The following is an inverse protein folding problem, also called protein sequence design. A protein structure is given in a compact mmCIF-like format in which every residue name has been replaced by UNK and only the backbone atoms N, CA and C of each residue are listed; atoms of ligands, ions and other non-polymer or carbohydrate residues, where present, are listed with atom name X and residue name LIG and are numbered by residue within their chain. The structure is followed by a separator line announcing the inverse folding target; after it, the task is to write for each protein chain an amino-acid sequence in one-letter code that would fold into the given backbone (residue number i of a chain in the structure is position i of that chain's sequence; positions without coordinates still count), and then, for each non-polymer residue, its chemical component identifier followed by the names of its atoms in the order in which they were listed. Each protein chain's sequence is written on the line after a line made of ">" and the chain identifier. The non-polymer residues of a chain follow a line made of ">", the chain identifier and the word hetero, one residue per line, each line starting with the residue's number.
data_IF_376482191149
#
_entry.id   IF_376482191149
#
_cell.length_a   1.000
_cell.length_b   1.000
_cell.length_c   1.000
_cell.angle_alpha   90.00
_cell.angle_beta   90.00
_cell.angle_gamma   90.00
#
_symmetry.space_group_name_H-M   'P 1'
#
loop_
_entity.id
_entity.type
_entity.pdbx_description
1 polymer ?
#
# COMPACT_ATOMS: atom_id res chain seq x y z
N UNK A 1 -5.45 -11.39 -1.64
CA UNK A 1 -4.58 -10.03 -2.14
C UNK A 1 -4.70 -9.27 -3.44
N UNK A 2 -5.13 -10.07 -4.39
CA UNK A 2 -5.19 -9.83 -5.77
C UNK A 2 -6.79 -8.84 -6.00
N UNK A 3 -8.01 -9.76 -5.43
CA UNK A 3 -8.95 -9.06 -5.04
C UNK A 3 -9.71 -9.73 -4.08
N UNK A 4 -9.66 -8.27 -3.11
CA UNK A 4 -9.85 -8.42 -1.59
C UNK A 4 -11.56 -8.76 -1.83
N UNK A 5 -12.23 -8.42 -2.65
CA UNK A 5 -13.82 -8.32 -2.88
C UNK A 5 -14.33 -9.13 -2.56
N UNK A 6 -13.72 -10.49 -3.54
CA UNK A 6 -14.20 -11.85 -3.39
C UNK A 6 -14.87 -11.91 -1.83
N UNK A 7 -13.43 -11.60 -0.54
CA UNK A 7 -13.85 -11.64 0.83
C UNK A 7 -14.58 -10.76 1.06
N UNK A 8 -15.50 -9.70 0.58
CA UNK A 8 -16.23 -8.76 0.97
C UNK A 8 -15.28 -7.36 1.88
N UNK A 9 -13.81 -7.81 1.34
CA UNK A 9 -12.96 -6.72 2.15
C UNK A 9 -12.87 -5.60 1.42
N UNK A 10 -12.95 -4.15 1.22
CA UNK A 10 -12.96 -3.16 0.25
C UNK A 10 -11.44 -3.14 -0.28
N UNK A 11 -10.87 -3.55 -1.74
CA UNK A 11 -9.89 -2.85 -2.62
C UNK A 11 -9.68 -1.72 -2.97
N UNK A 12 -10.29 -0.29 -2.68
CA UNK A 12 -10.32 1.14 -2.68
C UNK A 12 -10.63 1.43 -1.70
N UNK A 13 -9.94 2.97 -1.51
CA UNK A 13 -9.91 3.54 -0.30
C UNK A 13 -11.22 4.65 -0.05
N UNK A 14 -12.21 4.68 -1.51
CA UNK A 14 -13.58 5.09 -1.80
C UNK A 14 -15.07 4.14 -0.74
N UNK A 15 -13.95 2.85 -0.81
CA UNK A 15 -15.42 1.45 0.01
C UNK A 15 -14.64 1.63 1.67
N UNK A 16 -13.77 2.40 2.11
CA UNK A 16 -13.44 1.92 3.05
C UNK A 16 -14.20 2.59 4.06
N UNK A 17 -14.63 1.25 4.92
CA UNK A 17 -15.54 1.14 6.12
C UNK A 17 -15.17 1.88 7.75
N UNK A 18 -15.59 2.98 7.60
CA UNK A 18 -15.29 3.40 9.09
C UNK A 18 -16.37 2.75 9.81
N UNK A 19 -15.29 2.17 11.60
CA UNK A 19 -16.06 1.54 12.57
C UNK A 19 -15.93 1.88 13.81
N UNK A 20 -16.54 1.92 14.80
CA UNK A 20 -16.25 2.35 16.11
C UNK A 20 -14.98 1.46 16.35
N UNK A 21 -14.23 1.82 17.78
CA UNK A 21 -13.25 0.99 18.25
C UNK A 21 -13.44 -0.42 18.78
N UNK A 22 -14.88 -0.25 19.13
CA UNK A 22 -15.41 -1.66 19.72
C UNK A 22 -15.93 -2.48 18.96
N UNK A 23 -16.16 -1.85 17.71
CA UNK A 23 -16.48 -3.26 17.05
C UNK A 23 -15.15 -2.85 15.32
N UNK A 24 -14.62 -4.46 15.66
CA UNK A 24 -13.56 -4.69 14.68
C UNK A 24 -12.05 -3.77 14.95
N UNK A 25 -12.36 -3.40 15.86
CA UNK A 25 -11.05 -2.48 16.32
C UNK A 25 -10.74 -1.03 15.19
N UNK A 26 -12.06 -0.61 14.72
CA UNK A 26 -12.05 0.03 13.32
C UNK A 26 -12.28 -0.09 12.43
N UNK A 27 -12.53 -1.63 12.28
CA UNK A 27 -12.34 -2.64 10.96
C UNK A 27 -10.55 -2.78 10.21
N UNK A 28 -9.88 -3.00 11.21
CA UNK A 28 -8.47 -3.12 10.77
C UNK A 28 -8.56 -4.47 9.81
N UNK A 29 -9.54 -5.63 10.00
CA UNK A 29 -9.37 -6.66 9.30
C UNK A 29 -10.18 -6.28 8.30
N UNK A 30 -10.90 -5.59 8.06
CA UNK A 30 -12.07 -5.08 6.81
C UNK A 30 -11.19 -4.39 6.05
N UNK A 31 -10.74 -2.97 6.54
CA UNK A 31 -9.70 -2.28 5.45
C UNK A 31 -8.58 -2.48 5.01
N UNK A 32 -8.15 -3.61 6.03
CA UNK A 32 -6.92 -4.32 5.36
C UNK A 32 -6.16 -4.45 3.77
N UNK A 33 -7.49 -4.69 3.45
CA UNK A 33 -8.02 -5.24 1.69
C UNK A 33 -7.16 -4.15 1.07
N UNK A 34 -7.59 -3.08 1.30
CA UNK A 34 -7.01 -1.95 0.69
C UNK A 34 -5.18 -1.82 0.40
N UNK A 35 -4.39 -1.96 1.13
CA UNK A 35 -3.05 -1.99 1.74
C UNK A 35 -2.66 -2.87 0.75
N UNK A 36 -3.18 -4.83 0.91
CA UNK A 36 -3.56 -6.07 0.60
C UNK A 36 -3.25 -5.48 -0.80
N UNK A 37 -4.20 -5.00 -1.45
CA UNK A 37 -4.12 -4.64 -3.13
C UNK A 37 -3.00 -3.81 -3.57
N UNK A 38 -2.53 -2.79 -2.80
CA UNK A 38 -1.30 -2.21 -3.23
C UNK A 38 -0.30 -3.40 -3.31
N UNK A 39 -0.13 -3.81 -2.21
CA UNK A 39 1.16 -5.09 -2.23
C UNK A 39 0.84 -5.98 -3.39
N UNK A 40 -0.56 -6.40 -3.95
CA UNK A 40 -0.08 -6.86 -4.97
C UNK A 40 0.14 -6.27 -6.28
N UNK A 41 -0.58 -4.83 -6.28
CA UNK A 41 -0.05 -4.42 -7.72
C UNK A 41 1.55 -4.21 -8.11
N UNK A 42 1.91 -3.70 -6.62
CA UNK A 42 3.04 -3.64 -6.84
C UNK A 42 4.15 -4.64 -7.41
N UNK A 43 4.01 -5.95 -6.56
CA UNK A 43 4.55 -7.37 -6.92
C UNK A 43 4.28 -7.43 -8.54
N UNK A 44 2.66 -7.66 -9.05
CA UNK A 44 2.07 -7.29 -10.43
C UNK A 44 2.92 -6.77 -11.42
N UNK A 45 2.88 -5.41 -10.51
CA UNK A 45 3.65 -4.41 -12.01
C UNK A 45 5.26 -4.47 -12.53
N UNK A 46 5.70 -4.39 -10.80
CA UNK A 46 7.38 -4.89 -11.10
C UNK A 46 7.59 -6.44 -11.62
N UNK A 47 7.13 -7.69 -11.52
CA UNK A 47 6.85 -8.91 -12.54
C UNK A 47 6.51 -8.48 -14.14
N UNK A 48 5.78 -7.57 -14.40
CA UNK A 48 5.36 -7.46 -16.00
C UNK A 48 6.36 -6.48 -16.41
N UNK A 49 7.55 -5.94 -15.50
CA UNK A 49 8.83 -5.07 -15.81
C UNK A 49 9.81 -5.93 -16.09
N UNK A 50 9.47 -7.44 -16.34
CA UNK A 50 10.48 -8.42 -16.48
C UNK A 50 11.18 -9.10 -15.22
N UNK A 51 11.08 -8.75 -13.92
CA UNK A 51 12.15 -9.24 -12.14
C UNK A 51 11.11 -10.02 -12.01
N UNK A 52 11.75 -11.66 -12.02
CA UNK A 52 11.60 -12.89 -11.44
C UNK A 52 11.32 -12.40 -10.07
N UNK A 53 12.10 -12.11 -9.25
CA UNK A 53 12.06 -11.78 -8.18
C UNK A 53 10.95 -11.10 -7.33
N UNK A 54 9.66 -10.31 -8.38
CA UNK A 54 9.30 -9.15 -7.35
C UNK A 54 8.59 -9.32 -6.33
N UNK A 55 7.51 -10.20 -6.05
CA UNK A 55 7.53 -10.46 -4.83
C UNK A 55 8.65 -10.03 -3.42
N UNK A 56 9.70 -10.81 -3.70
CA UNK A 56 10.82 -10.66 -2.89
C UNK A 56 11.33 -8.99 -2.73
N UNK A 57 11.29 -8.25 -3.74
CA UNK A 57 11.41 -6.78 -3.86
C UNK A 57 10.06 -5.99 -3.27
N UNK A 58 9.16 -6.72 -3.65
CA UNK A 58 7.87 -6.09 -2.97
C UNK A 58 7.74 -6.35 -1.11
N UNK A 59 8.15 -7.34 -0.81
CA UNK A 59 8.24 -7.86 0.22
C UNK A 59 9.51 -6.85 1.15
N UNK A 60 10.65 -6.55 0.49
CA UNK A 60 11.88 -5.83 0.96
C UNK A 60 11.42 -4.23 1.15
N UNK A 61 10.56 -3.91 0.36
CA UNK A 61 10.26 -2.52 0.46
C UNK A 61 8.82 -2.35 1.79
N UNK A 62 8.00 -2.97 1.88
CA UNK A 62 7.29 -2.87 3.02
C UNK A 62 7.69 -3.21 4.36
N UNK A 63 9.02 -4.28 4.11
CA UNK A 63 9.75 -4.42 5.31
C UNK A 63 10.44 -3.81 6.09
N UNK A 64 11.36 -2.45 4.89
CA UNK A 64 11.74 -1.40 5.72
C UNK A 64 11.26 -0.21 5.89
N UNK A 65 10.26 -0.19 5.14
CA UNK A 65 9.04 0.72 5.62
C UNK A 65 8.37 0.58 7.10
N UNK A 66 7.98 -0.61 7.23
CA UNK A 66 7.82 -0.95 8.76
C UNK A 66 9.10 -0.71 9.57
N UNK A 67 9.84 -1.20 9.34
CA UNK A 67 11.12 -1.37 10.61
C UNK A 67 11.33 0.26 10.74
N UNK A 68 11.66 0.84 9.69
CA UNK A 68 12.57 2.33 10.14
C UNK A 68 11.51 3.48 9.51
N UNK A 69 10.28 3.53 8.98
CA UNK A 69 9.48 4.92 8.73
C UNK A 69 8.44 4.70 9.15
N UNK A 70 7.50 3.77 10.33
CA UNK A 70 6.46 3.50 10.41
C UNK A 70 6.30 3.50 11.65
N UNK A 71 5.65 4.32 12.27
CA UNK A 71 5.10 4.54 13.95
C UNK A 71 3.54 3.69 14.04
N UNK A 72 3.18 4.31 15.63
CA UNK A 72 1.46 3.70 15.90
C UNK A 72 0.79 4.40 15.12
N UNK A 73 0.97 5.68 14.77
CA UNK A 73 0.12 6.84 14.45
C UNK A 73 0.37 7.30 12.73
N UNK A 74 1.06 6.08 11.74
CA UNK A 74 1.52 5.99 10.46
C UNK A 74 -0.53 5.70 9.66
N UNK A 75 -0.56 6.46 9.00
CA UNK A 75 -2.29 6.05 8.07
C UNK A 75 -1.87 6.11 6.81
N UNK A 76 -2.87 5.83 5.96
CA UNK A 76 -2.60 5.12 4.59
C UNK A 76 -1.94 6.33 3.32
N UNK A 77 -2.03 7.77 3.86
CA UNK A 77 -1.82 8.48 2.76
C UNK A 77 -0.02 8.53 3.58
N UNK A 78 0.62 8.40 4.49
CA UNK A 78 1.93 7.81 4.95
C UNK A 78 2.85 6.86 4.71
N UNK A 79 1.44 5.67 4.74
CA UNK A 79 2.64 4.44 3.78
C UNK A 79 2.67 4.67 2.51
N UNK A 80 1.89 5.49 2.14
CA UNK A 80 2.23 5.58 0.40
C UNK A 80 3.47 6.06 0.48
N UNK A 81 3.34 7.47 1.25
CA UNK A 81 4.65 8.48 0.95
C UNK A 81 6.12 7.31 1.13
N UNK A 82 6.22 7.23 2.26
CA UNK A 82 7.03 5.99 2.88
C UNK A 82 7.58 5.19 1.89
N UNK A 83 6.82 4.59 1.34
CA UNK A 83 7.07 3.20 0.35
C UNK A 83 7.53 3.93 -0.75
N UNK A 84 7.57 4.81 -1.32
CA UNK A 84 7.53 5.64 -2.16
C UNK A 84 9.65 5.99 -1.79
N UNK A 85 9.01 6.64 -0.55
CA UNK A 85 10.56 7.03 -0.18
C UNK A 85 11.90 6.04 0.19
N UNK A 86 11.58 4.56 0.64
CA UNK A 86 12.43 3.68 0.39
C UNK A 86 12.40 2.91 -0.69
N UNK A 87 11.80 3.22 -1.63
CA UNK A 87 12.18 2.50 -3.32
C UNK A 87 12.93 3.39 -3.91
N UNK A 88 13.00 4.56 -3.49
CA UNK A 88 13.78 5.92 -4.15
C UNK A 88 14.71 5.69 -3.50
N UNK A 89 14.84 5.72 -2.28
CA UNK A 89 16.65 4.95 -1.90
C UNK A 89 17.13 4.40 -1.95
N UNK A 90 16.39 2.79 -2.40
CA UNK A 90 17.00 1.58 -3.21
C UNK A 90 17.48 1.26 -4.44
N UNK A 91 16.54 1.69 -5.22
CA UNK A 91 16.82 1.82 -6.22
C UNK A 91 16.81 3.42 -7.27
N UNK A 92 16.87 4.37 -7.17
CA UNK A 92 17.15 5.42 -7.14
C UNK A 92 15.75 6.35 -7.89
N UNK A 93 15.93 7.64 -7.92
CA UNK A 93 14.72 8.55 -7.99
C UNK A 93 13.87 8.17 -9.10
N UNK A 94 14.63 7.88 -9.93
CA UNK A 94 13.94 7.81 -11.64
C UNK A 94 14.01 6.23 -12.31
N UNK A 95 13.53 5.34 -10.92
CA UNK A 95 14.09 3.94 -11.40
C UNK A 95 11.85 3.57 -11.65
N UNK A 96 11.48 2.71 -12.44
CA UNK A 96 10.22 2.57 -13.05
C UNK A 96 9.55 1.89 -11.71
N UNK A 97 10.09 1.34 -10.47
CA UNK A 97 10.11 0.58 -9.21
C UNK A 97 8.88 1.77 -8.57
N UNK A 98 9.68 3.20 -8.43
CA UNK A 98 8.88 4.84 -7.79
C UNK A 98 7.58 4.60 -8.68
N UNK A 99 7.29 4.08 -10.00
CA UNK A 99 6.24 4.38 -10.41
C UNK A 99 5.25 3.51 -10.37
N UNK A 100 5.44 2.26 -10.33
CA UNK A 100 4.68 1.14 -9.95
C UNK A 100 4.18 1.48 -8.54
N UNK A 101 5.18 1.80 -7.46
CA UNK A 101 4.34 2.09 -6.35
C UNK A 101 3.57 3.25 -6.48
N UNK A 102 3.70 4.44 -6.98
CA UNK A 102 2.94 5.33 -6.59
C UNK A 102 1.48 4.73 -7.96
N UNK A 103 1.55 4.30 -8.60
CA UNK A 103 0.09 3.78 -9.91
C UNK A 103 -0.37 2.61 -9.15
N UNK A 104 -0.06 1.86 -8.07
CA UNK A 104 -0.49 1.12 -7.49
C UNK A 104 -1.23 1.90 -6.48
N UNK A 105 -0.87 2.29 -5.91
CA UNK A 105 -1.96 3.43 -4.57
C UNK A 105 -2.50 4.70 -5.04
N UNK A 106 -2.42 4.98 -6.65
CA UNK A 106 -3.24 5.71 -7.41
C UNK A 106 -4.58 4.86 -7.41
N UNK A 107 -4.08 3.52 -8.16
CA UNK A 107 -5.24 2.80 -8.20
C UNK A 107 -6.53 2.23 -6.86
N UNK A 108 -5.48 2.17 -5.83
CA UNK A 108 -6.88 2.14 -4.51
C UNK A 108 -6.83 3.48 -3.93
N UNK A 109 -7.05 4.25 -4.76
CA UNK A 109 -7.14 5.90 -4.33
C UNK A 109 -6.52 6.61 -3.22
N UNK A 110 -5.07 6.37 -2.60
CA UNK A 110 -4.72 6.74 -1.82
C UNK A 110 -3.50 8.19 -2.20
N UNK A 111 -3.56 9.03 -2.21
CA UNK A 111 -2.83 10.23 -2.67
C UNK A 111 -1.67 10.63 -2.04
N UNK A 112 -0.40 11.26 -2.45
CA UNK A 112 0.61 12.23 -1.53
C UNK A 112 -0.20 12.93 -0.79
N UNK A 113 -1.62 13.76 -0.88
CA UNK A 113 -2.22 14.47 0.49
C UNK A 113 -2.37 13.78 1.50
N UNK A 114 -2.29 14.49 2.49
CA UNK A 114 -3.14 13.66 3.86
C UNK A 114 -4.63 13.68 3.05
N UNK A 115 -5.29 12.49 3.19
CA UNK A 115 -6.93 12.28 3.09
C UNK A 115 -7.35 12.66 4.01
N UNK A 116 -8.12 13.51 3.85
CA UNK A 116 -9.13 14.38 5.27
C UNK A 116 -9.69 13.59 5.74
N UNK A 117 -9.77 13.36 7.34
CA UNK A 117 -10.59 13.03 8.10
C UNK A 117 -11.57 12.55 7.60
N UNK A 118 -12.03 11.12 7.90
CA UNK A 118 -13.78 10.83 7.78
C UNK A 118 -14.22 11.19 8.89
#
# INVERSE_FOLDING_TARGET
>A
MQDPSKWGQPAHMKDYRSRTLYDYNGGVHINSGIINHAAYLIADGIEKLGAENSKDIMAKLFYIANCYEWYETTNFSKCRNDLIKVTKNLYGENNKYVQIVENAFDKIGIYATPQLPL
#
